data_IF_309222001017
#
_entry.id   IF_309222001017
#
_cell.length_a   1.000
_cell.length_b   1.000
_cell.length_c   1.000
_cell.angle_alpha   90.00
_cell.angle_beta   90.00
_cell.angle_gamma   90.00
#
_symmetry.space_group_name_H-M   'P 1'
#
loop_
_entity.id
_entity.type
_entity.pdbx_description
1 polymer ?
#
# COMPACT_ATOMS: atom_id res chain seq x y z
N UNK A 1 -35.31 9.48 -12.38
CA UNK A 1 -34.22 8.59 -12.72
C UNK A 1 -32.89 9.42 -12.04
N UNK A 2 -32.30 9.40 -10.74
CA UNK A 2 -31.87 9.95 -10.23
C UNK A 2 -30.53 9.35 -10.68
N UNK A 3 -29.85 10.52 -11.44
CA UNK A 3 -28.27 10.66 -11.69
C UNK A 3 -27.73 10.66 -10.37
N UNK A 4 -27.11 9.68 -9.39
CA UNK A 4 -26.77 9.35 -8.19
C UNK A 4 -25.02 9.79 -8.71
N UNK A 5 -24.47 11.22 -8.23
CA UNK A 5 -23.27 11.25 -8.67
C UNK A 5 -22.43 10.35 -8.42
N UNK A 6 -21.34 8.93 -9.50
CA UNK A 6 -20.34 8.16 -8.72
C UNK A 6 -19.65 9.13 -7.81
N UNK A 7 -19.73 8.70 -6.87
CA UNK A 7 -18.72 8.57 -5.35
C UNK A 7 -17.44 9.33 -5.97
N UNK A 8 -16.58 10.27 -5.79
CA UNK A 8 -15.21 10.18 -6.00
C UNK A 8 -14.37 9.65 -5.01
N UNK A 9 -13.02 9.76 -5.65
CA UNK A 9 -11.86 8.56 -4.93
C UNK A 9 -11.97 8.84 -3.55
N UNK A 10 -12.37 10.31 -2.72
CA UNK A 10 -11.84 10.42 -2.09
C UNK A 10 -12.87 10.35 -0.85
N UNK A 11 -14.53 10.57 -1.53
CA UNK A 11 -15.46 10.18 -0.89
C UNK A 11 -15.79 9.17 -0.31
N UNK A 12 -15.06 7.71 -1.04
CA UNK A 12 -14.57 6.87 -1.04
C UNK A 12 -14.25 5.89 0.02
N UNK A 13 -12.76 6.67 -0.23
CA UNK A 13 -11.82 6.61 0.91
C UNK A 13 -12.33 7.47 2.66
N UNK A 14 -12.62 8.49 2.15
CA UNK A 14 -13.33 8.88 3.83
C UNK A 14 -14.42 7.63 4.05
N UNK A 15 -15.41 6.82 3.42
CA UNK A 15 -16.71 6.26 3.57
C UNK A 15 -15.62 5.29 4.62
N UNK A 16 -14.21 4.29 3.50
CA UNK A 16 -13.59 3.46 4.20
C UNK A 16 -12.96 3.57 5.15
N UNK A 17 -12.51 4.88 5.68
CA UNK A 17 -12.09 5.10 6.94
C UNK A 17 -12.58 5.50 8.34
N UNK A 18 -13.97 5.67 8.58
CA UNK A 18 -15.02 6.07 8.61
C UNK A 18 -15.59 4.69 9.39
N UNK A 19 -15.55 3.39 8.52
CA UNK A 19 -16.23 2.32 8.91
C UNK A 19 -15.29 1.58 9.83
N UNK A 20 -13.52 1.70 10.27
CA UNK A 20 -12.47 1.56 11.06
C UNK A 20 -12.70 1.12 12.34
N UNK A 21 -13.02 0.32 13.20
CA UNK A 21 -12.70 0.89 14.63
C UNK A 21 -11.39 1.09 15.11
N UNK A 22 -10.24 0.79 13.84
CA UNK A 22 -9.11 1.02 14.55
C UNK A 22 -8.52 2.61 13.96
N UNK A 23 -9.11 3.16 15.15
CA UNK A 23 -8.63 4.84 14.78
C UNK A 23 -7.30 5.43 14.90
N UNK A 24 -6.29 4.70 15.32
CA UNK A 24 -5.00 4.77 15.01
C UNK A 24 -4.50 4.55 13.60
N UNK A 25 -5.65 3.83 12.89
CA UNK A 25 -4.96 3.93 11.10
C UNK A 25 -5.65 4.80 10.56
N UNK A 26 -7.29 4.94 10.77
CA UNK A 26 -7.79 6.10 9.62
C UNK A 26 -6.83 7.45 9.43
N UNK A 27 -5.52 7.73 10.44
CA UNK A 27 -4.79 9.20 9.89
C UNK A 27 -4.08 8.26 9.05
N UNK A 28 -3.47 7.35 8.92
CA UNK A 28 -2.59 6.74 7.81
C UNK A 28 -3.04 6.28 7.13
N UNK A 29 -4.48 5.59 7.10
CA UNK A 29 -5.31 5.33 6.34
C UNK A 29 -4.91 6.60 4.58
N UNK A 30 -5.60 7.25 5.59
CA UNK A 30 -5.71 9.34 4.71
C UNK A 30 -3.86 9.47 3.86
N UNK A 31 -3.01 8.75 4.38
CA UNK A 31 -1.76 8.92 3.72
C UNK A 31 -1.69 7.75 2.98
N UNK A 32 -2.17 7.18 2.23
CA UNK A 32 -1.92 6.20 1.29
C UNK A 32 -2.03 7.03 0.08
N UNK A 33 -3.26 7.50 -0.23
CA UNK A 33 -3.06 8.22 -1.77
C UNK A 33 -2.07 9.47 -1.79
N UNK A 34 -1.58 9.81 -0.92
CA UNK A 34 -0.81 10.70 -0.74
C UNK A 34 0.51 9.60 -1.22
N UNK A 35 0.94 9.15 -0.72
CA UNK A 35 2.66 7.92 -0.93
C UNK A 35 2.28 7.34 -2.07
N UNK A 36 1.33 6.83 -3.09
CA UNK A 36 1.07 6.65 -4.13
C UNK A 36 1.42 7.64 -5.21
N UNK A 37 0.69 8.66 -4.94
CA UNK A 37 1.07 10.00 -6.16
C UNK A 37 2.57 10.66 -5.89
N UNK A 38 2.98 10.68 -4.86
CA UNK A 38 4.30 11.30 -4.35
C UNK A 38 5.44 9.98 -4.89
N UNK A 39 4.74 9.41 -5.03
CA UNK A 39 6.25 7.96 -5.59
C UNK A 39 5.75 8.38 -7.70
N UNK A 40 4.81 8.53 -8.15
CA UNK A 40 4.74 8.55 -9.58
C UNK A 40 5.12 9.51 -10.29
N UNK A 41 5.51 10.37 -9.03
CA UNK A 41 5.81 12.12 -9.07
C UNK A 41 7.69 12.18 -9.58
N UNK A 42 8.16 11.59 -9.39
CA UNK A 42 9.49 11.44 -8.73
C UNK A 42 10.42 10.98 -9.80
N UNK A 43 11.20 11.61 -11.26
CA UNK A 43 11.86 10.38 -11.86
C UNK A 43 13.25 10.38 -11.17
N UNK A 44 13.16 8.85 -11.56
CA UNK A 44 14.84 7.97 -10.36
C UNK A 44 15.29 7.36 -11.42
N UNK A 45 16.63 6.79 -11.20
CA UNK A 45 16.48 5.35 -12.07
C UNK A 45 15.63 4.48 -12.03
N UNK A 46 15.57 3.80 -12.97
CA UNK A 46 15.09 2.66 -13.42
C UNK A 46 14.71 1.72 -11.95
N UNK A 47 16.04 1.05 -11.63
CA UNK A 47 16.15 0.25 -10.74
C UNK A 47 15.54 0.79 -9.33
N UNK A 48 15.89 1.84 -8.95
CA UNK A 48 15.10 2.96 -7.81
C UNK A 48 13.73 2.78 -7.89
N UNK A 49 13.06 3.22 -9.13
CA UNK A 49 11.83 3.52 -9.40
C UNK A 49 10.93 2.33 -8.95
N UNK A 50 11.20 1.22 -9.78
CA UNK A 50 11.00 -0.05 -9.73
C UNK A 50 10.46 -0.72 -7.94
N UNK A 51 11.46 -0.78 -7.41
CA UNK A 51 12.05 -0.89 -5.74
C UNK A 51 10.99 0.06 -4.82
N UNK A 52 11.07 1.57 -4.73
CA UNK A 52 10.03 2.37 -4.35
C UNK A 52 8.45 1.74 -4.76
N UNK A 53 8.21 1.69 -5.93
CA UNK A 53 7.06 1.68 -6.39
C UNK A 53 6.29 0.26 -6.34
N UNK A 54 6.99 -0.97 -6.05
CA UNK A 54 6.78 -2.22 -5.90
C UNK A 54 6.22 -2.11 -4.30
N UNK A 55 7.49 -1.68 -3.61
CA UNK A 55 7.29 -1.45 -1.76
C UNK A 55 6.11 -0.85 -1.89
N UNK A 56 5.52 0.64 -2.39
CA UNK A 56 4.87 1.31 -1.60
C UNK A 56 3.36 0.85 -2.45
N UNK A 57 3.19 0.05 -3.33
CA UNK A 57 1.71 -0.35 -4.02
C UNK A 57 1.96 -1.92 -3.07
N UNK A 58 2.77 -2.99 -2.98
CA UNK A 58 2.55 -4.08 -1.83
C UNK A 58 2.05 -3.24 -0.32
N UNK A 59 2.78 -1.98 -0.05
CA UNK A 59 1.86 -1.92 1.35
C UNK A 59 0.79 -1.33 1.38
N UNK A 60 0.44 -0.58 0.07
CA UNK A 60 -0.86 0.42 -0.07
C UNK A 60 -2.38 -1.20 -0.16
N UNK A 61 -2.04 -2.22 -1.24
CA UNK A 61 -2.55 -2.92 -1.16
C UNK A 61 -2.61 -3.99 -0.34
N UNK A 62 -2.08 -4.55 1.10
CA UNK A 62 -1.54 -5.59 1.58
C UNK A 62 -2.29 -4.25 2.97
N UNK A 63 -2.23 -3.39 3.50
CA UNK A 63 -2.86 -2.52 4.40
C UNK A 63 -4.39 -2.52 4.28
N UNK A 64 -5.07 -2.52 2.79
CA UNK A 64 -6.24 -2.23 2.70
C UNK A 64 -6.82 -3.62 2.51
N UNK A 65 -6.27 -4.42 2.02
CA UNK A 65 -6.74 -6.28 2.35
C UNK A 65 -6.88 -6.43 3.67
N UNK A 66 -5.96 -6.10 4.61
CA UNK A 66 -5.80 -6.49 5.89
C UNK A 66 -7.27 -6.14 6.43
N UNK A 67 -7.80 -5.06 5.86
CA UNK A 67 -8.46 -3.74 6.65
C UNK A 67 -9.69 -4.32 6.19
N UNK A 68 -9.98 -5.44 5.34
CA UNK A 68 -11.08 -6.01 4.86
C UNK A 68 -11.80 -5.25 3.20
N UNK A 69 -10.68 -4.55 2.56
CA UNK A 69 -11.49 -3.79 1.30
C UNK A 69 -11.28 -5.20 0.20
N UNK A 70 -12.32 -4.80 -0.37
CA UNK A 70 -12.58 -5.75 -1.76
C UNK A 70 -11.20 -5.15 -3.07
N UNK A 71 -10.72 -6.08 -3.89
CA UNK A 71 -10.09 -5.56 -4.68
C UNK A 71 -10.48 -4.65 -5.61
N UNK A 72 -11.62 -4.68 -6.22
CA UNK A 72 -12.42 -3.39 -6.78
C UNK A 72 -12.39 -2.37 -6.46
N UNK A 73 -12.91 -2.17 -4.71
CA UNK A 73 -12.37 -1.00 -3.86
C UNK A 73 -10.81 -0.40 -3.93
N UNK A 74 -10.31 -1.18 -4.07
CA UNK A 74 -8.71 -0.70 -4.20
C UNK A 74 -8.22 0.17 -5.56
N UNK A 75 -8.49 -1.05 -6.30
CA UNK A 75 -8.31 -0.69 -7.83
C UNK A 75 -8.84 1.06 -8.06
N UNK A 76 -10.41 0.90 -7.99
CA UNK A 76 -10.84 2.26 -8.38
C UNK A 76 -10.29 3.45 -7.26
N UNK A 77 -9.77 2.84 -5.94
CA UNK A 77 -10.05 4.22 -5.02
C UNK A 77 -8.35 4.60 -5.46
N UNK A 78 -7.73 4.00 -5.61
CA UNK A 78 -6.06 4.41 -6.35
C UNK A 78 -5.77 4.36 -7.42
N UNK A 79 -6.58 4.24 -8.20
CA UNK A 79 -6.57 3.98 -9.75
C UNK A 79 -5.46 2.71 -10.03
N UNK A 80 -5.70 1.86 -10.03
CA UNK A 80 -4.66 0.64 -10.20
C UNK A 80 -5.61 -0.06 -10.57
N UNK A 81 -4.97 -1.28 -11.82
CA UNK A 81 -5.97 -2.19 -12.31
C UNK A 81 -6.14 -2.81 -11.45
N UNK A 82 -7.26 -4.08 -11.85
CA UNK A 82 -7.74 -5.46 -10.77
C UNK A 82 -6.82 -6.20 -11.06
N UNK A 83 -5.84 -6.20 -12.02
CA UNK A 83 -4.69 -7.06 -12.25
C UNK A 83 -3.58 -6.60 -11.13
N UNK A 84 -2.74 -5.53 -10.97
CA UNK A 84 -2.37 -4.90 -10.30
C UNK A 84 -2.18 -5.06 -9.19
N UNK A 85 -3.64 -5.12 -8.64
CA UNK A 85 -3.94 -5.26 -7.28
C UNK A 85 -3.64 -6.55 -6.83
N UNK A 86 -4.16 -7.61 -7.55
CA UNK A 86 -4.41 -8.78 -7.32
C UNK A 86 -2.88 -9.52 -7.33
N UNK A 87 -1.78 -8.91 -8.27
CA UNK A 87 0.00 -9.15 -8.32
C UNK A 87 0.33 -8.77 -7.09
N UNK A 88 -0.35 -7.66 -6.58
CA UNK A 88 0.79 -7.10 -5.33
C UNK A 88 0.20 -7.85 -3.92
N UNK A 89 -1.14 -8.21 -3.81
CA UNK A 89 -1.58 -9.26 -3.04
C UNK A 89 -1.14 -10.40 -2.91
N UNK A 90 -0.84 -11.33 -3.97
CA UNK A 90 -0.48 -12.16 -3.97
C UNK A 90 1.08 -12.85 -4.02
N UNK A 91 1.89 -11.28 -4.35
CA UNK A 91 3.86 -11.32 -4.72
C UNK A 91 3.84 -11.22 -2.74
N UNK A 92 4.84 -12.73 -2.38
CA UNK A 92 5.72 -12.45 -1.14
C UNK A 92 6.12 -11.03 -0.80
N UNK A 93 6.15 -10.33 0.20
CA UNK A 93 6.98 -9.31 0.46
C UNK A 93 8.22 -9.58 0.61
N UNK A 94 9.39 -9.16 -0.04
CA UNK A 94 10.69 -9.68 -0.22
C UNK A 94 11.27 -7.70 0.51
N UNK A 95 11.84 -7.69 1.75
CA UNK A 95 12.47 -6.55 1.90
C UNK A 95 13.80 -6.65 1.48
N UNK A 96 14.69 -8.01 1.29
CA UNK A 96 16.12 -7.61 1.44
C UNK A 96 16.49 -6.47 0.51
N UNK A 97 16.10 -5.40 -0.30
CA UNK A 97 16.56 -4.58 -0.25
C UNK A 97 16.84 -3.26 0.22
N UNK A 98 15.81 -3.31 1.29
CA UNK A 98 15.15 -1.99 2.43
C UNK A 98 15.75 -2.17 3.65
N UNK A 99 16.48 -1.33 3.87
CA UNK A 99 16.90 -1.22 5.14
C UNK A 99 17.85 -1.96 5.23
N UNK A 100 18.82 -2.58 4.61
CA UNK A 100 19.86 -3.14 4.02
C UNK A 100 20.86 -2.25 3.94
N UNK A 101 22.25 -2.52 4.79
CA UNK A 101 23.61 -2.13 5.00
C UNK A 101 24.34 -1.80 3.91
N UNK A 102 23.66 -1.97 2.78
CA UNK A 102 23.81 -1.44 1.33
C UNK A 102 24.06 -0.56 0.75
N UNK A 103 25.08 0.37 -0.47
CA UNK A 103 24.72 1.91 -0.94
C UNK A 103 23.37 1.97 -1.76
N UNK A 104 22.53 0.94 -2.08
CA UNK A 104 21.56 0.20 -2.80
C UNK A 104 20.23 0.40 -1.72
N UNK A 105 20.48 -0.15 -0.88
CA UNK A 105 20.03 -0.30 0.50
C UNK A 105 18.99 0.59 0.97
N UNK A 106 20.49 1.46 1.35
CA UNK A 106 20.58 2.71 2.23
C UNK A 106 19.69 3.92 1.29
N UNK A 107 19.88 4.46 -0.15
CA UNK A 107 18.96 5.03 -1.33
C UNK A 107 17.69 5.03 -1.15
N UNK A 108 17.30 3.49 -1.34
CA UNK A 108 15.85 3.10 -1.56
C UNK A 108 15.54 3.43 0.03
N UNK A 109 15.76 3.01 1.13
CA UNK A 109 15.31 3.69 2.90
C UNK A 109 15.32 4.94 2.80
N UNK A 110 16.30 5.66 2.35
CA UNK A 110 15.83 7.25 2.47
C UNK A 110 15.10 7.95 1.83
N UNK A 111 14.26 7.28 0.38
CA UNK A 111 13.50 7.79 -0.22
C UNK A 111 12.38 7.16 0.25
N UNK A 112 12.59 6.37 0.50
CA UNK A 112 10.84 6.20 1.70
C UNK A 112 10.41 7.00 2.72
N UNK A 113 11.87 7.07 3.56
CA UNK A 113 11.07 7.77 4.51
C UNK A 113 11.00 9.19 4.23
N UNK A 114 11.91 9.51 3.20
CA UNK A 114 11.24 11.03 2.31
C UNK A 114 9.40 11.14 2.30
N UNK A 115 9.31 9.65 1.47
CA UNK A 115 7.66 9.57 1.50
C UNK A 115 6.47 9.23 2.32
N UNK A 116 7.12 8.63 3.58
CA UNK A 116 6.31 8.18 4.75
C UNK A 116 6.87 9.30 5.95
N UNK A 117 7.62 9.51 6.21
CA UNK A 117 7.80 10.99 7.39
C UNK A 117 9.11 10.54 8.26
N UNK A 118 9.15 9.24 8.27
CA UNK A 118 10.38 9.09 8.74
C UNK A 118 10.85 7.47 8.62
N UNK A 119 12.15 7.18 9.21
CA UNK A 119 12.48 5.80 9.00
C UNK A 119 12.02 4.72 9.89
N UNK A 120 11.07 5.64 11.17
CA UNK A 120 10.26 4.51 11.95
C UNK A 120 8.88 3.81 11.47
N UNK A 121 8.40 4.90 10.28
CA UNK A 121 7.41 4.30 9.58
C UNK A 121 7.40 3.69 8.38
N UNK A 122 8.45 3.63 8.10
CA UNK A 122 8.96 2.85 7.08
C UNK A 122 8.99 1.74 7.81
N UNK A 123 9.34 1.49 8.55
CA UNK A 123 9.34 -0.26 9.20
C UNK A 123 8.24 -0.64 9.58
N UNK A 124 7.56 0.14 9.98
CA UNK A 124 6.13 -0.36 10.40
C UNK A 124 5.31 -0.49 9.28
N UNK A 125 5.57 0.29 8.16
CA UNK A 125 5.14 -0.48 6.58
C UNK A 125 5.41 -1.71 6.45
N UNK A 126 7.24 -2.04 6.53
CA UNK A 126 7.43 -3.38 6.28
C UNK A 126 6.82 -4.71 7.08
N UNK A 127 6.47 -4.05 9.09
CA UNK A 127 6.09 -5.09 9.67
C UNK A 127 4.82 -5.44 9.06
N UNK A 128 3.64 -4.54 8.34
CA UNK A 128 2.99 -4.66 7.79
C UNK A 128 2.75 -5.67 6.74
N UNK A 129 3.17 -5.45 5.94
CA UNK A 129 3.40 -6.36 4.67
C UNK A 129 3.79 -7.67 5.46
N UNK A 130 4.78 -7.61 6.36
CA UNK A 130 5.07 -9.17 6.47
C UNK A 130 3.93 -10.17 7.57
N UNK A 131 3.42 -9.23 7.98
CA UNK A 131 2.03 -9.45 9.21
C UNK A 131 1.04 -10.18 8.09
N UNK A 132 0.40 -9.14 7.18
CA UNK A 132 -0.22 -9.85 5.91
C UNK A 132 0.54 -11.47 5.29
N UNK A 133 1.37 -11.15 4.84
CA UNK A 133 1.96 -12.17 4.17
C UNK A 133 1.49 -13.88 5.16
N UNK A 134 2.45 -13.45 6.52
CA UNK A 134 1.99 -14.16 7.45
C UNK A 134 0.70 -15.11 7.54
N UNK A 135 -0.70 -14.07 7.56
CA UNK A 135 -1.60 -14.30 8.10
C UNK A 135 -2.07 -15.02 6.99
N UNK A 136 -1.93 -14.68 5.37
CA UNK A 136 -2.31 -15.36 4.06
C UNK A 136 -1.71 -16.64 3.97
N UNK A 137 -0.58 -16.96 4.42
CA UNK A 137 0.33 -18.20 3.96
C UNK A 137 -0.64 -19.33 4.96
N UNK A 138 -0.75 -18.98 6.29
CA UNK A 138 -1.87 -19.49 7.52
C UNK A 138 -3.22 -19.33 7.47
N UNK A 139 -3.86 -19.10 6.26
CA UNK A 139 -5.57 -18.76 6.17
C UNK A 139 -5.68 -20.08 4.95
N UNK A 140 -6.45 -20.88 5.87
CA UNK A 140 -7.13 -21.95 5.06
C UNK A 140 -7.92 -21.38 3.52
N UNK A 141 -7.42 -21.81 2.81
CA UNK A 141 -7.62 -21.66 1.02
C UNK A 141 -9.51 -21.82 1.53
N UNK A 142 -10.47 -20.84 1.55
CA UNK A 142 -11.95 -21.00 1.42
C UNK A 142 -11.87 -21.50 -0.09
N UNK A 143 -12.22 -22.54 -0.69
CA UNK A 143 -12.25 -23.20 -1.82
C UNK A 143 -13.85 -22.96 -2.12
N UNK A 144 -14.10 -21.85 -3.31
CA UNK A 144 -15.95 -21.63 -3.44
C UNK A 144 -16.83 -22.56 -3.12
#
# INVERSE_FOLDING_TARGET
MSDEASPTNAELFDKLCAGNPNLGMAGFLRDLPRLVKATSAVEREPWVDELVREFIYQYVVKTCLWIGLRIDQIATTFAFSAEDVERYAAKPFQDSDIGADTEHGGTVSRLLAANFGSYAQVGAAIDTCRQYDATQIGAPKETP
#
